data_IF_327511275927
#
_entry.id   IF_327511275927
#
_cell.length_a   1.000
_cell.length_b   1.000
_cell.length_c   1.000
_cell.angle_alpha   90.00
_cell.angle_beta   90.00
_cell.angle_gamma   90.00
#
_symmetry.space_group_name_H-M   'P 1'
#
loop_
_entity.id
_entity.type
_entity.pdbx_description
1 polymer ?
#
# COMPACT_ATOMS: atom_id res chain seq x y z
N UNK A 1 31.66 74.89 3.12
CA UNK A 1 30.00 74.27 3.98
C UNK A 1 30.25 72.77 3.06
N UNK A 2 30.77 71.52 3.32
CA UNK A 2 30.68 70.53 3.27
C UNK A 2 29.32 69.60 3.88
N UNK A 3 28.21 69.35 2.88
CA UNK A 3 27.13 68.39 3.41
C UNK A 3 27.47 66.83 2.97
N UNK A 4 28.22 66.11 4.17
CA UNK A 4 28.16 64.80 4.29
C UNK A 4 27.06 63.91 4.46
N UNK A 5 26.88 63.16 3.13
CA UNK A 5 25.72 62.03 2.94
C UNK A 5 26.18 60.85 3.43
N UNK A 6 25.35 60.25 4.42
CA UNK A 6 25.33 58.91 5.05
C UNK A 6 24.27 57.94 4.18
N UNK A 7 24.78 57.08 3.26
CA UNK A 7 24.18 55.86 2.47
C UNK A 7 24.06 55.35 3.81
N UNK A 8 22.99 54.84 4.11
CA UNK A 8 22.21 53.50 5.15
C UNK A 8 21.98 52.13 4.18
N UNK A 9 23.15 51.27 4.17
CA UNK A 9 23.21 49.86 3.49
C UNK A 9 21.97 49.21 4.62
N UNK A 10 21.06 49.15 4.05
CA UNK A 10 19.97 48.01 4.33
C UNK A 10 20.41 46.77 3.53
N UNK A 11 21.03 45.61 5.19
CA UNK A 11 21.11 44.40 4.15
C UNK A 11 20.11 43.37 5.16
N UNK A 12 19.48 43.45 3.32
CA UNK A 12 18.24 42.36 3.50
C UNK A 12 18.83 41.00 4.01
N UNK A 13 18.91 40.40 4.99
CA UNK A 13 19.06 38.83 5.68
C UNK A 13 17.51 38.55 4.72
N UNK A 14 18.11 37.27 3.94
CA UNK A 14 17.17 36.03 3.50
C UNK A 14 17.20 34.59 4.45
N UNK A 15 16.28 34.63 5.28
CA UNK A 15 16.42 33.76 6.19
C UNK A 15 15.95 32.78 5.35
N UNK A 16 16.47 31.93 4.75
CA UNK A 16 16.37 30.46 3.83
C UNK A 16 15.90 29.59 4.85
N UNK A 17 14.23 29.52 5.05
CA UNK A 17 14.03 28.82 6.08
C UNK A 17 14.35 27.03 5.13
N UNK A 18 15.19 26.53 5.56
CA UNK A 18 15.48 25.35 5.46
C UNK A 18 14.45 24.23 6.00
N UNK A 19 13.43 23.37 5.20
CA UNK A 19 12.78 22.39 5.38
C UNK A 19 13.54 21.34 6.11
N UNK A 20 13.83 21.23 7.18
CA UNK A 20 14.66 19.94 7.58
C UNK A 20 13.40 18.92 7.59
N UNK A 21 13.72 18.06 6.27
CA UNK A 21 13.02 16.74 5.32
C UNK A 21 13.55 16.00 6.49
N UNK A 22 11.79 15.26 7.44
CA UNK A 22 12.65 14.22 8.02
C UNK A 22 13.30 13.24 7.58
N UNK A 23 14.26 12.58 7.85
CA UNK A 23 14.37 11.20 7.50
C UNK A 23 13.29 10.15 7.54
N UNK A 24 13.33 9.29 5.96
CA UNK A 24 12.07 8.36 6.30
C UNK A 24 11.76 7.50 7.35
N UNK A 25 13.37 7.05 8.47
CA UNK A 25 12.97 6.25 9.41
C UNK A 25 12.20 7.32 10.99
N UNK A 26 12.41 8.37 11.17
CA UNK A 26 12.69 9.26 11.87
C UNK A 26 11.31 8.83 13.00
N UNK A 27 10.52 8.74 12.15
CA UNK A 27 8.67 8.42 13.07
C UNK A 27 8.34 6.46 12.71
N UNK A 28 9.65 5.84 12.61
CA UNK A 28 9.09 4.24 12.76
C UNK A 28 9.17 4.08 14.24
N UNK A 29 8.51 3.11 14.77
CA UNK A 29 7.75 2.29 15.71
C UNK A 29 9.20 2.08 16.69
N UNK A 30 9.62 2.37 17.75
CA UNK A 30 10.32 1.65 18.19
C UNK A 30 10.13 0.40 19.29
N UNK A 31 9.04 0.52 19.26
CA UNK A 31 8.77 -1.00 19.74
C UNK A 31 7.62 -1.44 19.63
N UNK A 32 7.43 -2.87 19.19
CA UNK A 32 6.07 -3.75 18.73
C UNK A 32 5.52 -3.60 19.71
N UNK A 33 4.37 -3.35 19.75
CA UNK A 33 2.99 -4.00 20.72
C UNK A 33 1.97 -4.98 20.14
N UNK A 34 2.14 -6.04 20.98
CA UNK A 34 1.59 -7.42 21.00
C UNK A 34 0.41 -7.18 21.53
N UNK A 35 -0.62 -7.81 21.04
CA UNK A 35 -1.66 -8.04 21.58
C UNK A 35 -1.86 -9.24 23.46
N UNK A 36 -2.62 -8.14 24.29
CA UNK A 36 -2.86 -9.22 25.49
C UNK A 36 -3.65 -10.35 25.51
N UNK A 37 -4.29 -10.30 24.76
CA UNK A 37 -5.54 -10.76 25.01
C UNK A 37 -5.96 -11.39 23.35
N UNK A 38 -6.71 -12.78 23.23
CA UNK A 38 -6.84 -13.90 21.59
C UNK A 38 -8.00 -13.04 21.33
N UNK A 39 -8.31 -12.65 20.02
CA UNK A 39 -9.71 -11.94 19.67
C UNK A 39 -10.15 -13.29 18.86
N UNK A 40 -11.59 -13.76 19.24
CA UNK A 40 -12.25 -14.76 18.63
C UNK A 40 -11.99 -15.00 16.63
N UNK A 41 -11.86 -15.88 15.74
CA UNK A 41 -11.48 -15.81 14.83
C UNK A 41 -12.40 -14.94 13.79
N UNK A 42 -13.75 -15.73 14.20
CA UNK A 42 -15.03 -14.64 13.38
C UNK A 42 -15.18 -13.06 13.43
N UNK A 43 -14.57 -12.36 14.56
CA UNK A 43 -14.35 -11.21 14.57
C UNK A 43 -13.05 -10.55 14.11
N UNK A 44 -12.60 -11.60 13.48
CA UNK A 44 -11.06 -10.70 12.56
C UNK A 44 -11.58 -10.78 10.93
N UNK A 45 -11.33 -9.68 10.46
CA UNK A 45 -11.60 -9.24 9.17
C UNK A 45 -10.26 -9.26 8.77
N UNK A 46 -9.47 -10.24 7.64
CA UNK A 46 -8.34 -10.36 7.50
C UNK A 46 -8.32 -9.54 5.84
N UNK A 47 -7.00 -8.47 5.61
CA UNK A 47 -7.21 -8.12 4.62
C UNK A 47 -5.57 -8.44 4.10
N UNK A 48 -5.20 -8.94 2.79
CA UNK A 48 -3.72 -9.55 2.35
C UNK A 48 -3.76 -8.05 1.22
N UNK A 49 -2.22 -7.59 1.48
CA UNK A 49 -1.80 -6.04 0.38
C UNK A 49 -0.55 -7.18 -0.28
N UNK A 50 -1.13 -7.13 -1.27
CA UNK A 50 -0.02 -8.08 -2.29
C UNK A 50 0.20 -6.95 -3.80
N UNK A 51 1.40 -7.15 -4.41
CA UNK A 51 1.67 -5.64 -5.24
C UNK A 51 2.98 -5.46 -5.14
N UNK A 52 3.33 -4.59 -5.64
CA UNK A 52 5.10 -3.92 -6.14
C UNK A 52 4.84 -2.68 -4.87
N UNK A 53 5.84 -1.80 -5.09
CA UNK A 53 6.39 -0.97 -4.26
C UNK A 53 5.33 0.01 -3.70
N UNK A 54 4.66 0.40 -4.22
CA UNK A 54 3.48 1.40 -4.01
C UNK A 54 2.07 0.97 -3.28
N UNK A 55 2.07 -0.60 -3.11
CA UNK A 55 1.56 -0.81 -2.08
C UNK A 55 2.71 -1.64 -1.15
N UNK A 56 3.71 -1.84 -1.20
CA UNK A 56 5.04 -2.23 -0.18
C UNK A 56 5.31 -0.71 1.11
N UNK A 57 4.89 0.65 0.02
CA UNK A 57 5.03 1.73 0.65
C UNK A 57 6.43 2.70 0.74
N UNK A 58 5.99 3.59 0.43
CA UNK A 58 7.39 4.60 -0.20
C UNK A 58 6.78 5.83 0.46
N UNK A 59 5.93 6.25 0.97
CA UNK A 59 5.75 7.23 1.41
C UNK A 59 6.68 7.85 3.07
N UNK A 60 7.33 8.79 3.35
CA UNK A 60 7.60 9.56 4.93
C UNK A 60 6.30 8.71 5.94
N UNK A 61 6.77 7.84 6.94
CA UNK A 61 6.43 8.01 8.07
C UNK A 61 5.59 8.64 8.74
N UNK A 62 4.54 9.64 9.60
CA UNK A 62 4.67 10.72 10.14
C UNK A 62 3.97 9.96 11.49
N UNK A 63 3.33 11.30 12.65
CA UNK A 63 3.29 10.85 14.13
C UNK A 63 2.50 10.44 14.04
N UNK A 64 1.06 10.93 12.81
CA UNK A 64 -0.47 10.01 12.95
C UNK A 64 -0.69 8.41 12.40
N UNK A 65 0.78 8.33 11.88
CA UNK A 65 0.67 6.38 11.21
C UNK A 65 1.11 5.89 12.18
N UNK A 66 1.69 6.17 13.62
CA UNK A 66 2.24 5.31 14.83
C UNK A 66 1.40 5.77 15.63
N UNK A 67 0.08 6.25 15.39
CA UNK A 67 -1.33 6.19 16.81
C UNK A 67 -1.81 4.57 16.34
N UNK A 68 -1.71 3.83 17.34
CA UNK A 68 -2.45 2.83 17.29
C UNK A 68 -3.77 2.41 17.66
N UNK A 69 -4.16 1.59 16.90
CA UNK A 69 -5.68 0.85 17.73
C UNK A 69 -6.11 -0.42 17.44
N UNK A 70 -6.73 -1.04 18.82
CA UNK A 70 -6.20 -2.08 19.58
C UNK A 70 -7.55 -3.10 18.15
N UNK A 71 -8.17 -2.22 17.77
CA UNK A 71 -8.48 -3.39 16.60
C UNK A 71 -8.43 -3.44 15.01
N UNK A 72 -6.68 -2.71 15.71
CA UNK A 72 -6.11 -2.83 13.88
C UNK A 72 -4.98 -3.57 14.20
N UNK A 73 -4.86 -4.79 13.37
CA UNK A 73 -3.81 -5.71 13.63
C UNK A 73 -2.60 -5.80 12.08
N UNK A 74 -1.19 -6.33 12.67
CA UNK A 74 -0.59 -6.50 11.43
C UNK A 74 -0.27 -8.08 11.59
N UNK A 75 0.93 -8.56 11.06
CA UNK A 75 1.93 -9.07 11.54
C UNK A 75 3.71 -8.82 11.70
N UNK A 76 4.07 -9.11 12.15
CA UNK A 76 5.91 -8.98 12.20
C UNK A 76 6.26 -9.87 11.28
N UNK A 77 7.29 -10.08 10.90
CA UNK A 77 8.57 -10.38 10.02
C UNK A 77 8.44 -12.05 10.27
N UNK A 78 7.95 -12.83 11.71
CA UNK A 78 8.17 -13.82 12.23
C UNK A 78 6.80 -14.37 12.11
N UNK A 79 5.83 -13.77 11.55
CA UNK A 79 4.26 -13.94 11.67
C UNK A 79 3.79 -13.72 12.75
N UNK A 80 4.12 -13.56 13.77
CA UNK A 80 3.25 -12.88 15.24
C UNK A 80 2.58 -11.73 14.84
N UNK A 81 1.13 -12.22 15.19
CA UNK A 81 0.26 -10.76 15.42
C UNK A 81 0.72 -9.70 16.22
N UNK A 82 0.56 -8.51 15.68
CA UNK A 82 0.68 -7.25 16.26
C UNK A 82 -0.16 -6.19 16.06
N UNK A 83 0.04 -5.06 17.25
CA UNK A 83 -0.92 -3.90 16.96
C UNK A 83 -0.27 -3.47 15.80
N UNK A 84 -0.95 -2.61 14.98
CA UNK A 84 -0.75 -1.85 13.30
C UNK A 84 0.07 -0.89 13.22
N UNK A 85 1.16 -0.68 12.75
CA UNK A 85 1.61 0.88 13.13
C UNK A 85 2.75 0.84 11.86
N UNK A 86 2.43 2.16 11.33
CA UNK A 86 3.53 2.32 9.96
C UNK A 86 4.68 2.26 10.36
N UNK A 87 5.66 1.54 9.44
CA UNK A 87 5.56 0.95 7.94
C UNK A 87 5.03 -0.45 8.79
N UNK A 88 4.33 -0.80 7.69
CA UNK A 88 3.36 -2.53 7.64
C UNK A 88 4.52 -3.66 7.32
N UNK A 89 4.96 -3.17 5.97
CA UNK A 89 6.01 -4.14 5.07
C UNK A 89 7.22 -4.07 5.81
N UNK A 90 7.72 -5.70 5.73
CA UNK A 90 9.14 -5.54 6.00
C UNK A 90 10.08 -6.28 5.48
N UNK A 91 9.96 -6.70 4.06
CA UNK A 91 10.49 -6.92 2.86
C UNK A 91 11.73 -6.42 2.21
N UNK A 92 11.72 -5.29 2.80
CA UNK A 92 12.50 -4.35 2.02
C UNK A 92 13.16 -3.15 3.00
N UNK A 93 13.57 -3.41 4.47
CA UNK A 93 13.70 -2.68 5.27
C UNK A 93 14.81 -1.11 5.24
N UNK A 94 15.60 -1.53 3.81
CA UNK A 94 16.30 -0.42 3.61
C UNK A 94 15.59 0.55 2.67
N UNK A 95 13.90 0.50 2.04
CA UNK A 95 12.93 0.91 1.28
C UNK A 95 11.91 1.44 1.89
N UNK A 96 11.61 0.15 3.09
CA UNK A 96 9.91 0.31 2.94
C UNK A 96 9.16 2.04 3.76
N UNK A 97 8.31 2.24 3.83
CA UNK A 97 7.75 3.40 4.33
C UNK A 97 6.30 3.44 4.57
N UNK A 98 5.65 4.56 4.66
CA UNK A 98 3.94 4.35 4.92
C UNK A 98 3.74 3.64 3.51
N UNK A 99 2.61 3.25 3.98
CA UNK A 99 1.76 2.31 2.45
C UNK A 99 0.55 2.87 3.17
N UNK A 100 -0.56 2.23 1.91
CA UNK A 100 -2.14 2.86 2.29
C UNK A 100 -2.83 1.71 3.60
N UNK A 101 -2.07 0.72 4.15
CA UNK A 101 -2.97 -0.51 5.03
C UNK A 101 -3.51 0.44 6.02
N UNK A 102 -2.65 0.94 6.80
CA UNK A 102 -3.14 1.17 8.07
C UNK A 102 -3.90 2.28 7.50
N UNK A 103 -4.21 2.98 7.09
CA UNK A 103 -5.68 4.07 6.58
C UNK A 103 -6.42 3.37 5.76
N UNK A 104 -6.49 2.34 5.18
CA UNK A 104 -7.35 1.68 4.88
C UNK A 104 -8.43 1.13 5.72
N UNK A 105 -7.59 0.68 7.23
CA UNK A 105 -8.17 -0.39 8.37
C UNK A 105 -8.68 0.73 9.12
N UNK A 106 -7.75 1.71 9.77
CA UNK A 106 -8.97 3.18 10.22
C UNK A 106 -9.74 3.96 9.49
N UNK A 107 -9.86 3.55 8.82
CA UNK A 107 -11.46 4.07 7.55
C UNK A 107 -12.47 2.95 7.82
N UNK A 108 -11.94 2.19 7.44
CA UNK A 108 -13.10 0.66 7.89
C UNK A 108 -13.62 0.59 9.38
N UNK A 109 -12.97 0.22 10.11
CA UNK A 109 -12.92 0.16 11.42
C UNK A 109 -14.24 1.29 11.81
N UNK A 110 -14.31 2.38 11.11
CA UNK A 110 -15.48 3.50 11.76
C UNK A 110 -16.68 3.00 10.97
N UNK A 111 -17.02 1.90 10.09
CA UNK A 111 -17.82 1.80 9.31
C UNK A 111 -18.76 0.41 9.59
N UNK A 112 -18.15 -0.67 10.02
CA UNK A 112 -18.14 -1.92 10.65
C UNK A 112 -18.56 -2.13 12.14
N UNK A 113 -19.05 -3.45 12.77
CA UNK A 113 -19.44 -3.41 14.11
C UNK A 113 -18.36 -3.32 15.01
N UNK A 114 -18.14 -2.77 16.22
CA UNK A 114 -17.29 -2.39 17.15
C UNK A 114 -16.31 -4.01 17.44
N UNK A 115 -17.58 -5.07 17.43
CA UNK A 115 -16.77 -5.99 17.85
C UNK A 115 -15.79 -6.58 17.07
N UNK A 116 -15.58 -6.13 15.52
CA UNK A 116 -14.79 -6.56 14.65
C UNK A 116 -13.34 -5.92 14.68
N UNK A 117 -12.45 -6.64 14.72
CA UNK A 117 -11.16 -6.32 14.50
C UNK A 117 -10.51 -6.55 12.62
N UNK A 118 -9.70 -5.99 12.62
CA UNK A 118 -9.18 -6.10 10.96
C UNK A 118 -7.58 -6.16 11.52
N UNK A 119 -7.11 -7.48 10.74
CA UNK A 119 -5.92 -7.56 10.72
C UNK A 119 -5.35 -7.91 9.23
N UNK A 120 -4.48 -6.54 9.21
CA UNK A 120 -3.61 -6.77 7.60
C UNK A 120 -2.78 -7.09 7.81
N UNK A 121 -2.04 -8.17 6.32
CA UNK A 121 -0.99 -8.87 5.93
C UNK A 121 -0.44 -8.34 5.19
N UNK A 122 1.20 -7.71 5.33
CA UNK A 122 1.64 -7.32 3.91
C UNK A 122 2.58 -8.78 3.22
N UNK A 123 2.31 -8.41 2.06
CA UNK A 123 2.99 -9.03 1.42
C UNK A 123 3.72 -9.28 -0.13
N UNK A 124 3.65 -7.56 -0.38
CA UNK A 124 3.61 -6.82 -1.77
C UNK A 124 5.78 -6.54 -1.25
N UNK A 125 6.28 -6.94 -2.68
CA UNK A 125 7.74 -7.20 -2.97
C UNK A 125 7.93 -5.77 -3.91
N UNK A 126 9.13 -4.55 -3.46
CA UNK A 126 8.63 -3.15 -4.31
C UNK A 126 9.33 -3.93 -5.84
N UNK A 127 8.93 -3.16 -7.40
CA UNK A 127 9.48 -3.66 -8.39
C UNK A 127 9.37 -4.85 -8.65
N UNK A 128 8.04 -5.55 -8.66
CA UNK A 128 7.99 -7.18 -8.91
C UNK A 128 7.15 -7.12 -9.88
N UNK A 129 7.32 -7.73 -10.97
CA UNK A 129 6.14 -7.49 -12.19
C UNK A 129 5.40 -8.94 -11.90
N UNK A 130 4.43 -8.64 -12.26
CA UNK A 130 2.80 -9.55 -12.52
C UNK A 130 3.85 -11.13 -12.92
N UNK A 131 4.75 -11.25 -14.13
CA UNK A 131 4.92 -12.30 -14.05
C UNK A 131 5.91 -13.30 -13.50
N UNK A 132 6.79 -12.47 -12.58
CA UNK A 132 7.12 -12.84 -11.55
C UNK A 132 6.52 -13.34 -10.27
N UNK A 133 4.95 -12.67 -10.06
CA UNK A 133 4.18 -13.36 -9.33
C UNK A 133 3.28 -14.45 -9.81
N UNK A 134 3.33 -14.82 -10.70
CA UNK A 134 2.47 -16.32 -11.51
C UNK A 134 3.86 -17.00 -11.41
N UNK A 135 4.76 -17.03 -12.11
CA UNK A 135 6.35 -18.02 -11.93
C UNK A 135 6.47 -18.15 -10.43
N UNK A 136 6.10 -17.28 -9.37
CA UNK A 136 6.70 -17.70 -8.02
C UNK A 136 8.39 -17.53 -7.98
N UNK A 137 8.52 -16.43 -9.05
CA UNK A 137 10.12 -16.10 -8.49
C UNK A 137 10.30 -15.58 -7.19
N UNK A 138 11.97 -15.74 -7.48
CA UNK A 138 12.50 -15.10 -6.06
C UNK A 138 12.90 -13.50 -6.90
N UNK A 139 12.39 -12.87 -5.72
CA UNK A 139 12.98 -11.64 -5.86
C UNK A 139 13.13 -10.65 -4.78
N UNK A 140 13.93 -10.12 -4.66
CA UNK A 140 14.47 -9.13 -3.30
C UNK A 140 14.61 -10.07 -2.32
N UNK A 141 14.92 -11.63 -2.06
CA UNK A 141 15.12 -12.83 -1.44
C UNK A 141 13.55 -13.50 -0.63
N UNK A 142 12.58 -13.18 -1.83
CA UNK A 142 11.29 -13.77 -1.31
C UNK A 142 10.58 -14.38 -2.63
N UNK A 143 10.60 -15.69 -2.64
CA UNK A 143 9.32 -16.20 -3.23
C UNK A 143 7.87 -15.95 -3.20
N UNK A 144 7.67 -14.91 -4.36
CA UNK A 144 6.87 -14.24 -4.33
C UNK A 144 5.66 -15.02 -3.92
N UNK A 145 5.01 -15.88 -4.59
CA UNK A 145 3.47 -16.77 -4.99
C UNK A 145 3.75 -17.46 -3.48
N UNK A 146 4.53 -18.09 -2.77
CA UNK A 146 5.04 -19.06 -2.03
C UNK A 146 4.56 -18.35 -0.63
N UNK A 147 5.22 -17.15 -0.98
CA UNK A 147 5.17 -15.93 0.74
C UNK A 147 3.77 -15.71 0.92
N UNK A 148 3.12 -15.35 -0.51
CA UNK A 148 1.83 -15.21 -0.15
C UNK A 148 1.09 -16.50 0.44
N UNK A 149 0.96 -17.87 0.01
CA UNK A 149 0.53 -18.62 0.09
C UNK A 149 0.66 -18.94 1.55
N UNK A 150 1.91 -18.48 2.24
CA UNK A 150 2.49 -19.05 3.77
C UNK A 150 1.82 -18.05 4.76
N UNK A 151 1.08 -16.63 4.27
CA UNK A 151 0.32 -15.65 4.71
C UNK A 151 -1.49 -15.72 4.35
N UNK A 152 -1.49 -16.30 3.35
CA UNK A 152 -2.99 -16.98 3.32
C UNK A 152 -3.01 -17.84 4.61
N UNK A 153 -2.47 -18.65 5.17
CA UNK A 153 -2.56 -19.74 6.07
C UNK A 153 -2.07 -19.35 7.54
N UNK A 154 -1.59 -18.26 7.92
CA UNK A 154 -1.46 -17.46 8.68
C UNK A 154 -2.90 -16.48 9.28
N UNK A 155 -3.30 -15.86 7.94
CA UNK A 155 -4.31 -15.28 7.33
C UNK A 155 -5.85 -16.13 7.82
N UNK A 156 -5.65 -17.23 7.51
CA UNK A 156 -7.00 -18.58 7.90
C UNK A 156 -7.10 -18.92 9.09
N UNK A 157 -5.48 -18.93 10.48
CA UNK A 157 -5.60 -19.51 11.55
C UNK A 157 -6.39 -18.33 11.97
N UNK A 158 -6.17 -17.12 12.35
CA UNK A 158 -6.26 -15.91 12.53
C UNK A 158 -7.57 -15.03 12.36
N UNK A 159 -8.23 -15.25 11.17
CA UNK A 159 -10.25 -14.96 10.86
C UNK A 159 -10.13 -14.93 9.45
N UNK A 160 -10.99 -14.28 9.30
CA UNK A 160 -12.27 -14.61 7.45
C UNK A 160 -11.25 -13.73 6.68
N UNK A 161 -10.55 -13.94 5.70
CA UNK A 161 -9.84 -13.10 4.47
C UNK A 161 -10.95 -12.58 3.97
N UNK A 162 -11.32 -11.02 4.09
CA UNK A 162 -12.73 -10.77 3.27
C UNK A 162 -11.68 -9.70 1.78
N UNK A 163 -10.84 -9.48 1.68
CA UNK A 163 -10.58 -9.14 0.53
C UNK A 163 -9.12 -9.48 0.45
N UNK A 164 -8.10 -8.52 -1.05
CA UNK A 164 -6.85 -8.14 -1.46
C UNK A 164 -7.18 -7.20 -1.57
N UNK A 165 -5.84 -6.47 -1.04
CA UNK A 165 -5.42 -4.97 -2.13
C UNK A 165 -4.53 -4.95 -2.61
N UNK A 166 -4.59 -4.70 -4.30
CA UNK A 166 -3.18 -4.92 -4.84
C UNK A 166 -3.16 -3.51 -5.55
N UNK A 167 -1.59 -3.26 -5.48
CA UNK A 167 -1.22 -2.44 -6.30
C UNK A 167 0.05 -2.53 -6.89
N UNK A 168 -0.21 -2.92 -8.15
CA UNK A 168 1.24 -3.46 -9.33
C UNK A 168 0.99 -2.90 -11.06
N UNK A 169 1.92 -2.68 -11.43
CA UNK A 169 1.80 -2.59 -12.64
C UNK A 169 3.29 -1.56 -13.15
N UNK A 170 3.85 -0.84 -12.94
CA UNK A 170 4.78 -0.17 -13.37
C UNK A 170 6.25 -1.01 -13.58
N UNK A 171 6.12 -2.07 -13.34
CA UNK A 171 6.90 -3.11 -13.62
C UNK A 171 6.61 -3.80 -14.92
N UNK A 172 5.28 -3.51 -15.61
CA UNK A 172 4.64 -4.37 -16.25
C UNK A 172 4.45 -3.14 -17.18
N UNK A 173 4.39 -1.92 -17.17
CA UNK A 173 4.39 -0.55 -17.77
C UNK A 173 5.27 -0.94 -19.24
N UNK A 174 5.32 -1.76 -20.39
CA UNK A 174 6.43 -1.79 -21.03
C UNK A 174 5.92 -2.66 -22.61
N UNK A 175 6.24 -2.49 -23.89
CA UNK A 175 5.80 -2.43 -25.09
C UNK A 175 5.39 -4.50 -24.80
N UNK A 176 6.32 -5.19 -23.92
CA UNK A 176 6.30 -6.26 -23.75
C UNK A 176 5.22 -7.13 -23.24
N UNK A 177 4.73 -6.55 -22.09
CA UNK A 177 4.01 -6.57 -20.49
C UNK A 177 2.73 -6.41 -20.66
N UNK A 178 2.77 -5.55 -21.64
CA UNK A 178 1.15 -4.69 -21.74
C UNK A 178 0.05 -5.07 -22.11
N UNK A 179 0.27 -5.86 -23.76
CA UNK A 179 -0.87 -6.62 -24.29
C UNK A 179 -1.34 -8.05 -23.45
N UNK A 180 -0.22 -8.34 -22.34
CA UNK A 180 -0.30 -9.76 -21.40
C UNK A 180 -1.22 -9.35 -20.01
N UNK A 181 -0.74 -8.28 -19.89
CA UNK A 181 -1.56 -7.90 -18.45
C UNK A 181 -2.53 -7.81 -18.10
N UNK A 182 -3.89 -7.88 -18.92
CA UNK A 182 -5.27 -8.25 -18.39
C UNK A 182 -5.33 -9.45 -18.44
N UNK A 183 -5.12 -10.00 -18.90
CA UNK A 183 -4.89 -11.89 -18.59
C UNK A 183 -4.42 -12.40 -18.00
N UNK A 184 -3.29 -11.64 -17.49
CA UNK A 184 -2.14 -12.00 -16.23
C UNK A 184 -2.91 -11.88 -14.76
N UNK A 185 -3.57 -10.48 -15.05
CA UNK A 185 -4.36 -10.38 -13.94
C UNK A 185 -5.68 -11.78 -13.76
N UNK A 186 -6.16 -11.96 -14.40
CA UNK A 186 -7.49 -13.27 -14.84
C UNK A 186 -6.34 -14.00 -13.88
N UNK A 187 -5.35 -14.62 -14.10
CA UNK A 187 -4.69 -15.67 -14.22
C UNK A 187 -4.06 -16.05 -12.38
N UNK A 188 -3.35 -14.63 -12.33
CA UNK A 188 -3.39 -14.31 -10.81
C UNK A 188 -4.05 -14.33 -9.46
N UNK A 189 -5.69 -13.79 -9.99
CA UNK A 189 -6.39 -13.33 -9.02
C UNK A 189 -7.02 -14.50 -8.94
N UNK A 190 -7.15 -15.40 -10.26
CA UNK A 190 -7.82 -16.81 -10.27
C UNK A 190 -7.29 -17.90 -9.36
N UNK A 191 -5.71 -17.43 -8.90
CA UNK A 191 -4.72 -18.38 -7.96
C UNK A 191 -5.03 -17.73 -6.60
N UNK A 192 -4.64 -16.39 -6.18
CA UNK A 192 -5.27 -16.07 -5.02
C UNK A 192 -6.64 -16.53 -4.48
N UNK A 193 -7.71 -16.67 -5.36
CA UNK A 193 -9.02 -17.00 -5.06
C UNK A 193 -8.86 -18.28 -4.36
N UNK A 194 -8.00 -19.59 -5.32
CA UNK A 194 -8.27 -20.59 -5.30
C UNK A 194 -7.43 -21.26 -3.96
N UNK A 195 -6.08 -20.15 -3.52
CA UNK A 195 -5.33 -20.37 -2.17
C UNK A 195 -6.19 -19.72 -1.06
N UNK A 196 -6.76 -18.64 -1.26
CA UNK A 196 -8.20 -18.79 -0.20
C UNK A 196 -9.02 -19.75 -0.04
N UNK A 197 -9.23 -20.11 -0.67
CA UNK A 197 -10.50 -21.13 -0.79
C UNK A 197 -12.03 -20.22 -1.16
N UNK A 198 -11.95 -19.24 -1.94
CA UNK A 198 -13.22 -18.39 -2.07
C UNK A 198 -13.19 -17.63 -3.60
N UNK A 199 -14.15 -18.38 -4.63
CA UNK A 199 -13.65 -17.56 -5.88
C UNK A 199 -14.43 -16.23 -5.61
N UNK A 200 -14.99 -15.55 -4.80
CA UNK A 200 -16.01 -14.54 -5.14
C UNK A 200 -15.13 -13.55 -4.55
N UNK A 201 -13.76 -13.97 -3.56
CA UNK A 201 -12.54 -13.01 -2.88
C UNK A 201 -12.55 -11.62 -3.44
N UNK A 202 -13.29 -10.46 -2.52
CA UNK A 202 -12.85 -9.11 -3.57
C UNK A 202 -11.86 -8.97 -3.99
N UNK A 203 -11.20 -8.18 -4.77
CA UNK A 203 -9.88 -7.92 -5.59
C UNK A 203 -10.01 -5.94 -5.24
N UNK A 204 -9.39 -5.55 -4.72
CA UNK A 204 -9.19 -3.91 -4.93
C UNK A 204 -8.08 -3.80 -5.59
N UNK A 205 -8.52 -3.05 -6.52
CA UNK A 205 -7.11 -2.82 -7.45
C UNK A 205 -7.02 -1.34 -7.24
N UNK A 206 -5.62 -0.42 -7.24
CA UNK A 206 -5.12 0.72 -7.21
C UNK A 206 -4.84 0.91 -8.94
N UNK A 207 -5.17 1.83 -9.67
CA UNK A 207 -4.59 2.95 -10.91
C UNK A 207 -2.93 3.10 -10.62
N UNK A 208 -1.76 3.17 -10.95
CA UNK A 208 -1.03 3.75 -11.37
C UNK A 208 -0.81 5.26 -11.38
N UNK A 209 -0.41 6.15 -10.77
CA UNK A 209 0.22 7.29 -10.92
C UNK A 209 0.15 8.36 -11.62
N UNK A 210 -0.46 8.90 -12.06
CA UNK A 210 -0.65 9.82 -13.32
C UNK A 210 0.82 10.88 -13.59
N UNK A 211 1.85 10.88 -12.54
CA UNK A 211 2.82 11.80 -12.24
C UNK A 211 3.81 11.40 -12.56
N UNK A 212 4.18 9.93 -13.83
CA UNK A 212 4.95 9.31 -14.49
C UNK A 212 5.61 9.65 -15.46
N UNK A 213 7.30 9.69 -15.63
CA UNK A 213 8.22 9.95 -16.77
C UNK A 213 7.31 9.49 -18.05
N UNK A 214 6.56 7.80 -17.89
CA UNK A 214 6.18 7.49 -18.63
C UNK A 214 4.37 7.50 -18.89
N UNK A 215 3.88 8.04 -18.89
CA UNK A 215 2.51 8.33 -18.94
C UNK A 215 2.06 7.68 -19.61
N UNK A 216 2.53 7.23 -21.14
CA UNK A 216 1.75 6.85 -22.12
C UNK A 216 1.36 5.11 -21.70
N UNK A 217 2.65 4.78 -21.16
CA UNK A 217 2.40 3.29 -20.34
C UNK A 217 1.87 2.53 -19.28
N UNK A 218 1.90 3.89 -18.74
CA UNK A 218 0.56 3.84 -17.47
C UNK A 218 -0.97 4.17 -17.71
N UNK A 219 -0.94 4.72 -18.42
CA UNK A 219 -2.15 4.62 -18.98
C UNK A 219 -2.78 3.50 -19.39
N UNK A 220 -1.62 3.03 -20.49
CA UNK A 220 -2.29 1.40 -21.29
C UNK A 220 -2.45 0.42 -20.04
N UNK A 221 -1.45 0.72 -18.82
CA UNK A 221 -1.98 -0.67 -17.68
C UNK A 221 -3.16 -0.16 -17.19
N UNK A 222 -3.29 0.94 -16.59
CA UNK A 222 -4.53 1.62 -15.91
C UNK A 222 -6.10 1.16 -16.79
N UNK A 223 -5.71 1.04 -18.17
CA UNK A 223 -6.99 0.33 -19.41
C UNK A 223 -7.01 -1.12 -19.26
N UNK A 224 -5.82 -1.47 -19.19
CA UNK A 224 -6.03 -3.36 -18.93
C UNK A 224 -6.51 -3.49 -17.12
N UNK A 225 -5.91 -2.85 -16.12
CA UNK A 225 -6.58 -2.60 -15.20
C UNK A 225 -8.52 -2.41 -14.55
N UNK A 226 -8.64 -1.35 -15.44
CA UNK A 226 -10.05 -1.16 -15.70
C UNK A 226 -11.23 -2.27 -16.65
N UNK A 227 -10.37 -2.90 -17.70
CA UNK A 227 -10.73 -3.85 -18.46
C UNK A 227 -10.85 -5.25 -17.83
N UNK A 228 -10.27 -5.61 -17.04
CA UNK A 228 -10.05 -6.65 -15.70
C UNK A 228 -11.35 -5.94 -14.87
N UNK A 229 -11.31 -5.16 -14.30
CA UNK A 229 -12.69 -4.98 -13.16
C UNK A 229 -13.85 -5.41 -14.10
N UNK A 230 -13.80 -4.82 -15.19
CA UNK A 230 -15.47 -4.89 -16.06
C UNK A 230 -16.06 -6.08 -16.55
N UNK A 231 -14.49 -7.03 -16.26
CA UNK A 231 -15.21 -8.60 -16.19
C UNK A 231 -14.93 -9.30 -15.18
N UNK A 232 -14.98 -8.38 -14.00
CA UNK A 232 -14.93 -9.18 -12.19
C UNK A 232 -16.01 -8.72 -11.39
N UNK A 233 -17.02 -8.87 -11.84
CA UNK A 233 -17.76 -8.26 -10.37
C UNK A 233 -17.57 -8.16 -9.25
N UNK A 234 -16.37 -8.88 -8.72
CA UNK A 234 -15.87 -9.32 -7.41
C UNK A 234 -14.57 -8.00 -7.32
N UNK A 235 -14.38 -7.31 -8.33
CA UNK A 235 -13.17 -6.44 -8.36
C UNK A 235 -13.87 -4.89 -8.39
N UNK A 236 -13.07 -4.31 -7.62
CA UNK A 236 -12.88 -2.87 -7.94
C UNK A 236 -11.56 -2.20 -8.47
N UNK A 237 -11.50 -1.01 -8.60
CA UNK A 237 -10.82 -0.26 -8.89
C UNK A 237 -10.93 1.68 -8.15
N UNK A 238 -9.80 1.61 -7.78
CA UNK A 238 -9.97 2.96 -7.10
C UNK A 238 -8.58 4.01 -8.07
N UNK A 239 -9.55 4.95 -7.87
CA UNK A 239 -8.74 5.75 -8.52
C UNK A 239 -7.29 6.69 -8.15
N UNK A 240 -6.53 7.10 -8.81
CA UNK A 240 -5.19 7.80 -8.36
C UNK A 240 -4.86 9.13 -8.91
N UNK A 241 -5.78 9.16 -10.07
CA UNK A 241 -5.29 10.10 -10.83
C UNK A 241 -4.81 11.16 -10.38
N UNK A 242 -5.50 12.10 -9.08
CA UNK A 242 -5.05 13.19 -8.30
C UNK A 242 -4.14 13.18 -7.43
N UNK A 243 -3.57 11.79 -7.27
CA UNK A 243 -2.72 11.67 -6.10
C UNK A 243 -1.20 12.57 -6.39
N UNK A 244 -0.74 12.68 -5.86
CA UNK A 244 0.66 13.14 -5.69
C UNK A 244 1.68 12.30 -5.54
N UNK A 245 2.98 12.43 -6.37
CA UNK A 245 4.25 11.58 -6.07
C UNK A 245 4.51 12.12 -4.88
N UNK A 246 6.04 11.46 -4.43
CA UNK A 246 6.99 12.28 -3.05
C UNK A 246 8.26 12.97 -3.92
N UNK A 247 8.08 13.22 -5.20
CA UNK A 247 9.63 13.98 -5.97
C UNK A 247 10.06 12.84 -6.61
N UNK A 248 9.70 11.82 -7.08
CA UNK A 248 10.62 10.86 -7.89
C UNK A 248 9.96 10.45 -9.00
N UNK A 249 8.72 11.07 -9.55
CA UNK A 249 8.02 10.72 -10.50
C UNK A 249 7.42 9.00 -10.57
N UNK A 250 7.29 8.52 -9.26
CA UNK A 250 6.98 7.14 -9.48
C UNK A 250 6.64 6.49 -8.08
N UNK A 251 6.51 6.87 -6.85
CA UNK A 251 6.03 6.43 -5.59
C UNK A 251 4.92 8.14 -4.75
N UNK A 252 3.79 7.12 -4.65
CA UNK A 252 2.91 8.46 -4.02
C UNK A 252 3.70 8.94 -2.54
N UNK A 253 3.28 9.89 -2.47
CA UNK A 253 3.65 10.78 -1.25
C UNK A 253 2.92 10.18 -0.17
N UNK A 254 2.88 10.44 1.07
CA UNK A 254 2.09 9.98 2.49
C UNK A 254 0.86 10.58 2.32
N UNK A 255 0.68 11.54 1.95
CA UNK A 255 -0.78 12.07 1.62
C UNK A 255 -2.06 11.16 0.81
N UNK A 256 -0.73 11.41 -0.21
CA UNK A 256 -1.25 10.45 -1.20
C UNK A 256 -1.43 8.73 -0.70
N UNK A 257 -0.34 8.25 -0.20
CA UNK A 257 -0.88 6.88 0.21
C UNK A 257 -2.03 6.52 1.25
N UNK A 258 -2.34 7.68 2.06
CA UNK A 258 -3.26 7.61 2.91
C UNK A 258 -4.78 7.35 2.28
N UNK A 259 -4.75 8.23 1.18
CA UNK A 259 -5.95 8.84 0.25
C UNK A 259 -6.57 7.58 -0.44
N UNK A 260 -5.39 6.54 -0.87
CA UNK A 260 -5.38 5.75 -1.69
C UNK A 260 -5.91 4.63 -0.78
N UNK A 261 -5.78 4.59 0.80
CA UNK A 261 -6.73 3.79 1.86
C UNK A 261 -7.96 3.94 1.93
N UNK A 262 -7.85 5.29 2.24
CA UNK A 262 -9.10 5.87 2.20
C UNK A 262 -9.95 5.22 1.08
N UNK A 263 -9.85 5.09 -0.44
CA UNK A 263 -10.48 5.19 -1.66
C UNK A 263 -10.56 3.59 -1.44
N UNK A 264 -9.25 2.85 -1.02
CA UNK A 264 -10.06 0.77 -0.65
C UNK A 264 -10.97 1.03 0.06
N UNK A 265 -11.14 1.05 1.54
CA UNK A 265 -12.11 1.06 2.19
C UNK A 265 -13.37 1.43 1.68
N UNK A 266 -13.16 2.52 0.73
CA UNK A 266 -14.42 2.74 0.42
C UNK A 266 -15.52 2.07 -0.56
N UNK A 267 -14.55 1.65 -1.67
CA UNK A 267 -14.61 0.72 -2.49
C UNK A 267 -15.22 -0.53 -2.33
N UNK A 268 -14.15 -1.38 -0.60
CA UNK A 268 -14.97 -2.32 -0.31
C UNK A 268 -16.13 -2.34 0.00
N UNK A 269 -16.53 -1.46 1.09
CA UNK A 269 -17.78 -0.86 1.53
C UNK A 269 -18.97 -0.80 0.32
N UNK A 270 -18.32 -0.03 -0.59
CA UNK A 270 -19.23 -0.31 -1.78
C UNK A 270 -19.94 -1.52 -2.74
N UNK A 271 -19.18 -2.78 -1.73
CA UNK A 271 -19.26 -4.00 -2.27
C UNK A 271 -20.13 -4.52 -1.57
N UNK A 272 -20.81 -4.26 -0.49
CA UNK A 272 -21.68 -5.15 0.75
C UNK A 272 -22.84 -3.77 0.64
#
# INVERSE_FOLDING_TARGET
MMRTVYLLSIIFLAACSHKIVAERTTYFPKRIETMSNSIKKENVWVFIMAGQSNMAGRGVVEPEDTVSDKRILSINKDGEIIIAKEPLHFYEPERTGLDCGLSFAKTLIKKIPDSISILIIPTAVGGSSIRQWLGDSVYRNVKLFSNFLSKVEIAKQNGIIKGILWHQGESDANEKDIPLHKQRLHLLFSKFRAAVGNNELPVLLGELGSFSENPVNFNLINNTIHEYAVEDKNSRVISTKDLKDKGDHLHFNSKGQRTMGKRFANAYLSMH
#
